data_IF_243101943878
#
_entry.id   IF_243101943878
#
_cell.length_a   1.000
_cell.length_b   1.000
_cell.length_c   1.000
_cell.angle_alpha   90.00
_cell.angle_beta   90.00
_cell.angle_gamma   90.00
#
_symmetry.space_group_name_H-M   'P 1'
#
loop_
_entity.id
_entity.type
_entity.pdbx_description
1 polymer ?
#
# COMPACT_ATOMS: atom_id res chain seq x y z
N UNK A 1 -14.73 -19.72 -14.32
CA UNK A 1 -14.04 -20.72 -15.78
C UNK A 1 -13.67 -20.02 -16.81
N UNK A 2 -12.23 -20.96 -17.13
CA UNK A 2 -12.30 -20.15 -17.85
C UNK A 2 -12.49 -20.87 -19.07
N UNK A 3 -12.96 -20.04 -19.92
CA UNK A 3 -13.57 -20.59 -21.42
C UNK A 3 -11.78 -21.19 -21.94
N UNK A 4 -11.65 -21.98 -22.60
CA UNK A 4 -10.80 -22.29 -23.45
C UNK A 4 -10.58 -21.29 -24.38
N UNK A 5 -9.49 -20.16 -24.31
CA UNK A 5 -8.76 -19.45 -25.85
C UNK A 5 -9.04 -20.27 -26.89
N UNK A 6 -10.12 -19.99 -27.69
CA UNK A 6 -10.00 -20.76 -28.78
C UNK A 6 -8.78 -20.60 -29.97
N UNK A 7 -8.15 -19.48 -30.03
CA UNK A 7 -7.26 -19.62 -30.59
C UNK A 7 -5.86 -20.17 -30.01
N UNK A 8 -6.05 -20.93 -28.98
CA UNK A 8 -4.82 -21.76 -28.21
C UNK A 8 -5.00 -23.07 -28.86
N UNK A 9 -6.11 -23.45 -29.26
CA UNK A 9 -6.19 -24.83 -29.82
C UNK A 9 -5.91 -25.02 -31.28
N UNK A 10 -6.08 -23.76 -32.07
CA UNK A 10 -5.93 -23.54 -33.38
C UNK A 10 -3.61 -23.44 -33.56
N UNK A 11 -3.71 -23.11 -32.21
CA UNK A 11 -2.41 -23.01 -32.41
C UNK A 11 -1.53 -24.42 -32.16
N UNK A 12 -1.65 -24.99 -31.21
CA UNK A 12 -1.67 -26.33 -30.98
C UNK A 12 -1.51 -26.98 -32.16
N UNK A 13 -2.63 -27.03 -32.88
CA UNK A 13 -2.62 -27.94 -34.08
C UNK A 13 -1.70 -27.77 -35.20
N UNK A 14 -1.12 -27.04 -35.34
CA UNK A 14 -0.37 -26.04 -35.80
C UNK A 14 1.19 -26.76 -35.65
N UNK A 15 1.16 -26.56 -34.41
CA UNK A 15 2.34 -27.24 -34.05
C UNK A 15 2.37 -28.56 -33.99
N UNK A 16 1.44 -29.26 -33.81
CA UNK A 16 1.44 -30.66 -33.89
C UNK A 16 1.85 -31.34 -35.40
N UNK A 17 1.62 -30.29 -36.34
CA UNK A 17 1.53 -30.73 -37.91
C UNK A 17 3.17 -30.12 -37.94
N UNK A 18 3.42 -29.42 -37.47
CA UNK A 18 4.99 -28.80 -37.83
C UNK A 18 5.76 -30.00 -37.53
N UNK A 19 5.17 -30.62 -36.58
CA UNK A 19 6.41 -31.79 -35.54
C UNK A 19 6.02 -32.44 -36.76
N UNK A 20 5.13 -33.13 -36.87
CA UNK A 20 4.72 -34.39 -38.28
C UNK A 20 5.97 -33.91 -39.47
N UNK A 21 5.59 -32.90 -39.85
CA UNK A 21 6.69 -32.32 -40.83
C UNK A 21 7.89 -32.56 -40.88
N UNK A 22 8.53 -32.02 -39.60
CA UNK A 22 9.86 -31.83 -38.99
C UNK A 22 10.21 -33.69 -38.77
N UNK A 23 9.37 -34.85 -38.10
CA UNK A 23 9.93 -36.19 -38.03
C UNK A 23 9.65 -36.50 -39.95
N UNK A 24 8.99 -36.38 -40.38
CA UNK A 24 9.06 -37.05 -41.70
C UNK A 24 10.41 -36.36 -42.79
N UNK A 25 10.72 -34.93 -42.43
CA UNK A 25 11.75 -34.45 -43.05
C UNK A 25 13.71 -35.14 -41.98
N UNK A 26 13.49 -36.21 -41.38
CA UNK A 26 14.55 -37.17 -40.91
C UNK A 26 15.09 -36.00 -39.58
N UNK A 27 14.27 -35.26 -39.21
CA UNK A 27 14.67 -34.19 -37.99
C UNK A 27 15.35 -32.90 -38.99
N UNK A 28 15.48 -32.75 -40.17
CA UNK A 28 16.21 -31.46 -40.73
C UNK A 28 14.91 -29.96 -40.44
N UNK A 29 15.92 -29.57 -39.98
CA UNK A 29 14.76 -28.34 -39.57
C UNK A 29 14.78 -27.54 -40.88
N UNK A 30 15.42 -27.17 -41.43
CA UNK A 30 15.54 -26.44 -42.87
C UNK A 30 14.55 -26.84 -43.80
N UNK A 31 14.76 -28.56 -44.42
CA UNK A 31 13.55 -29.27 -45.04
C UNK A 31 12.41 -28.95 -44.66
N UNK A 32 12.41 -29.20 -43.04
CA UNK A 32 10.57 -29.17 -42.71
C UNK A 32 9.81 -27.70 -43.15
N UNK A 33 10.94 -26.52 -42.68
CA UNK A 33 10.17 -25.05 -42.92
C UNK A 33 9.61 -25.29 -44.73
N UNK A 34 10.23 -26.12 -45.41
CA UNK A 34 9.90 -25.91 -46.75
C UNK A 34 8.91 -26.03 -46.71
N UNK A 35 9.38 -27.79 -46.69
CA UNK A 35 8.28 -28.79 -46.69
C UNK A 35 6.60 -28.50 -46.25
N UNK A 36 6.75 -27.79 -44.83
CA UNK A 36 5.43 -27.26 -44.06
C UNK A 36 5.01 -26.04 -45.25
N UNK A 37 6.04 -25.05 -45.53
CA UNK A 37 5.23 -24.24 -46.61
C UNK A 37 4.69 -24.62 -47.49
N UNK A 38 5.37 -25.45 -48.19
CA UNK A 38 4.43 -25.80 -49.13
C UNK A 38 3.30 -27.50 -49.47
N UNK A 39 3.36 -27.44 -48.41
CA UNK A 39 2.14 -27.98 -47.74
C UNK A 39 0.51 -27.39 -47.04
N UNK A 40 1.26 -26.64 -46.66
CA UNK A 40 -0.06 -25.55 -45.98
C UNK A 40 0.35 -23.73 -46.30
N UNK A 41 0.08 -23.59 -47.29
CA UNK A 41 0.54 -22.63 -48.08
C UNK A 41 -0.79 -21.43 -47.46
N UNK A 42 -1.69 -22.04 -46.87
CA UNK A 42 -2.55 -21.02 -46.15
C UNK A 42 -2.47 -19.89 -44.82
N UNK A 43 -1.18 -20.93 -44.20
CA UNK A 43 -0.55 -20.86 -43.00
C UNK A 43 0.25 -19.97 -42.28
N UNK A 44 0.68 -19.02 -41.54
CA UNK A 44 2.07 -18.71 -41.22
C UNK A 44 2.88 -20.03 -41.64
N UNK A 45 4.05 -19.15 -42.30
CA UNK A 45 5.30 -19.90 -42.32
C UNK A 45 6.49 -19.97 -40.96
N UNK A 46 6.95 -20.24 -39.99
CA UNK A 46 7.66 -20.28 -39.54
C UNK A 46 9.46 -20.13 -40.18
N UNK A 47 9.85 -19.70 -39.37
CA UNK A 47 11.69 -19.94 -39.78
C UNK A 47 12.34 -21.35 -39.54
N UNK A 48 12.96 -22.18 -39.84
CA UNK A 48 13.21 -23.43 -39.51
C UNK A 48 13.70 -23.37 -37.86
N UNK A 49 14.14 -22.52 -37.45
CA UNK A 49 14.21 -22.12 -35.72
C UNK A 49 12.91 -22.72 -34.87
N UNK A 50 12.22 -22.54 -35.36
CA UNK A 50 10.87 -23.09 -34.98
C UNK A 50 10.38 -24.16 -34.69
N UNK A 51 10.83 -25.05 -35.77
CA UNK A 51 10.85 -26.10 -35.79
C UNK A 51 11.56 -27.56 -34.82
N UNK A 52 13.05 -26.92 -34.73
CA UNK A 52 13.55 -27.01 -34.05
C UNK A 52 13.12 -27.51 -32.35
N UNK A 53 12.53 -26.29 -32.25
CA UNK A 53 11.61 -26.01 -30.79
C UNK A 53 10.56 -26.29 -30.46
N UNK A 54 9.81 -27.00 -31.66
CA UNK A 54 8.46 -27.93 -31.29
C UNK A 54 8.91 -28.57 -30.57
N UNK A 55 9.72 -29.60 -30.77
CA UNK A 55 10.18 -30.56 -30.23
C UNK A 55 10.66 -30.60 -28.85
N UNK A 56 11.31 -29.53 -28.34
CA UNK A 56 11.21 -28.94 -26.94
C UNK A 56 9.79 -28.89 -26.32
N UNK A 57 8.55 -27.81 -26.91
CA UNK A 57 8.05 -27.53 -26.66
C UNK A 57 6.84 -28.67 -26.37
N UNK A 58 7.31 -30.07 -27.05
CA UNK A 58 6.20 -31.19 -26.90
C UNK A 58 6.36 -32.28 -25.77
N UNK A 59 7.69 -32.36 -25.86
CA UNK A 59 8.73 -33.20 -25.25
C UNK A 59 8.75 -32.71 -23.60
N UNK A 60 8.85 -31.26 -23.32
CA UNK A 60 8.49 -30.75 -22.45
C UNK A 60 7.40 -29.64 -22.44
N UNK A 61 6.10 -29.93 -22.31
CA UNK A 61 4.87 -28.99 -22.47
C UNK A 61 5.36 -27.80 -20.92
N UNK A 62 5.95 -26.92 -21.13
CA UNK A 62 5.94 -25.79 -20.07
C UNK A 62 4.83 -25.84 -18.94
N UNK A 63 4.99 -26.89 -18.13
CA UNK A 63 4.38 -27.01 -16.73
C UNK A 63 4.86 -25.32 -16.85
N UNK A 64 3.91 -23.99 -16.96
CA UNK A 64 4.18 -22.85 -16.35
C UNK A 64 4.43 -23.31 -14.85
N UNK A 65 5.82 -23.89 -14.47
CA UNK A 65 5.76 -23.33 -12.62
C UNK A 65 5.90 -21.99 -12.65
N UNK A 66 4.82 -21.69 -12.27
CA UNK A 66 4.21 -20.19 -12.02
C UNK A 66 5.01 -19.61 -10.80
N UNK A 67 6.54 -19.44 -10.91
CA UNK A 67 7.56 -19.15 -10.07
C UNK A 67 6.83 -17.76 -9.79
N UNK A 68 6.52 -17.61 -8.33
CA UNK A 68 6.23 -16.67 -7.71
C UNK A 68 7.47 -15.36 -7.73
N UNK A 69 6.45 -14.18 -8.76
CA UNK A 69 7.09 -13.00 -9.33
C UNK A 69 7.89 -12.49 -7.89
N UNK A 70 9.32 -11.81 -8.20
CA UNK A 70 9.82 -11.35 -7.13
C UNK A 70 9.24 -10.58 -6.07
N UNK A 71 8.08 -9.93 -6.77
CA UNK A 71 7.06 -8.72 -6.57
C UNK A 71 6.09 -9.06 -5.27
N UNK A 72 5.74 -10.85 -5.46
CA UNK A 72 4.76 -11.79 -4.66
C UNK A 72 5.30 -11.77 -3.48
N UNK A 73 7.00 -11.98 -3.06
CA UNK A 73 7.37 -11.98 -2.02
C UNK A 73 7.36 -11.35 -0.73
N UNK A 74 8.04 -9.57 -1.81
CA UNK A 74 8.23 -8.34 -1.08
C UNK A 74 6.64 -7.55 -0.32
N UNK A 75 5.11 -8.61 -1.26
CA UNK A 75 3.80 -7.90 -1.10
C UNK A 75 3.86 -8.42 0.34
N UNK A 76 4.26 -9.94 0.74
CA UNK A 76 3.86 -10.76 1.99
C UNK A 76 4.88 -10.28 3.07
N UNK A 77 6.14 -9.95 2.58
CA UNK A 77 7.17 -9.33 3.76
C UNK A 77 6.65 -8.26 4.35
N UNK A 78 6.08 -6.86 3.26
CA UNK A 78 6.09 -5.42 3.44
C UNK A 78 4.65 -5.50 4.25
N UNK A 79 3.43 -6.68 3.71
CA UNK A 79 1.88 -6.82 4.68
C UNK A 79 2.70 -7.46 6.08
N UNK A 80 3.09 -8.58 6.56
CA UNK A 80 3.64 -8.87 7.50
C UNK A 80 4.27 -8.11 7.97
N UNK A 81 5.05 -7.23 8.16
CA UNK A 81 5.85 -6.29 8.73
C UNK A 81 4.92 -5.15 9.36
N UNK A 82 3.84 -4.65 8.50
CA UNK A 82 3.02 -3.51 8.81
C UNK A 82 1.85 -4.32 9.50
N UNK A 83 2.01 -5.79 9.19
CA UNK A 83 0.53 -6.15 10.13
C UNK A 83 0.99 -6.24 12.20
N UNK A 84 2.68 -6.82 11.83
CA UNK A 84 3.33 -6.80 13.11
C UNK A 84 3.89 -5.39 13.90
N UNK A 85 4.09 -4.43 12.89
CA UNK A 85 4.39 -3.24 13.42
C UNK A 85 3.50 -1.78 12.63
N UNK A 86 2.40 -1.87 12.97
CA UNK A 86 1.35 -1.12 11.99
C UNK A 86 1.79 0.54 12.10
N UNK A 87 2.59 1.04 13.43
CA UNK A 87 2.92 1.97 13.97
C UNK A 87 4.36 2.33 13.53
N UNK A 88 4.64 1.32 12.19
CA UNK A 88 6.29 1.32 11.52
C UNK A 88 6.25 2.62 10.51
N UNK A 89 5.80 3.67 10.98
CA UNK A 89 5.66 5.00 10.49
C UNK A 89 6.04 6.02 10.92
N UNK A 90 7.22 5.80 12.36
CA UNK A 90 7.64 7.23 13.46
C UNK A 90 8.57 8.11 12.08
N UNK A 91 8.46 7.58 11.27
CA UNK A 91 9.46 8.39 9.78
C UNK A 91 8.92 8.69 8.62
N UNK A 92 7.69 8.09 7.80
CA UNK A 92 7.33 8.32 6.46
C UNK A 92 6.67 9.46 6.15
N UNK A 93 6.21 10.37 7.23
CA UNK A 93 5.26 12.01 7.09
C UNK A 93 6.73 12.97 7.60
N UNK A 94 7.90 12.65 8.29
CA UNK A 94 8.36 13.74 9.00
C UNK A 94 10.50 14.09 8.39
N UNK A 95 10.38 12.87 8.25
CA UNK A 95 12.21 12.77 8.01
C UNK A 95 12.44 12.15 6.65
N UNK A 96 13.39 12.88 5.77
CA UNK A 96 13.71 13.09 4.75
C UNK A 96 15.19 11.77 4.56
N UNK A 97 14.86 10.25 4.95
CA UNK A 97 15.78 9.36 5.21
C UNK A 97 15.56 7.50 5.16
N UNK A 98 15.82 7.15 4.24
CA UNK A 98 16.53 5.78 4.87
C UNK A 98 15.83 4.42 5.48
N UNK A 99 15.07 4.75 6.85
CA UNK A 99 15.40 3.79 7.60
C UNK A 99 14.06 2.21 7.15
N UNK A 100 12.94 2.67 7.04
CA UNK A 100 12.10 1.41 6.47
C UNK A 100 12.28 0.61 5.58
N UNK A 101 13.38 1.38 4.29
CA UNK A 101 13.58 0.90 3.23
C UNK A 101 14.93 -0.02 3.65
N UNK A 102 15.87 0.65 4.89
CA UNK A 102 16.70 -0.35 5.68
C UNK A 102 16.45 -1.75 6.38
N UNK A 103 15.25 -1.57 7.37
CA UNK A 103 14.83 -2.73 7.48
C UNK A 103 14.16 -4.10 6.29
N UNK A 104 13.80 -3.53 5.30
CA UNK A 104 12.70 -4.34 4.26
C UNK A 104 13.51 -4.51 3.38
N UNK A 105 15.22 -3.76 3.34
CA UNK A 105 15.73 -3.60 1.82
C UNK A 105 14.89 -3.02 1.09
N UNK A 106 14.00 -2.55 0.86
CA UNK A 106 12.82 -1.90 -0.28
C UNK A 106 12.91 -0.90 -0.38
N UNK A 107 13.04 -0.43 -1.88
CA UNK A 107 12.71 1.46 -1.95
C UNK A 107 11.55 2.23 -1.48
N UNK A 108 11.55 2.87 -0.96
CA UNK A 108 9.90 3.75 -0.74
C UNK A 108 9.53 3.44 -1.61
N UNK A 109 9.18 3.47 -3.00
CA UNK A 109 8.35 3.45 -4.00
C UNK A 109 7.96 2.26 -4.01
N UNK A 110 8.49 1.47 -3.64
CA UNK A 110 8.06 -0.01 -3.76
C UNK A 110 6.91 -0.54 -2.38
N UNK A 111 7.60 -0.50 -1.67
CA UNK A 111 6.50 -0.01 -0.07
C UNK A 111 5.38 0.73 -0.44
N UNK A 112 5.45 2.20 -0.51
CA UNK A 112 4.30 2.65 -1.08
C UNK A 112 3.11 2.22 -2.25
N UNK A 113 4.08 1.74 -3.13
CA UNK A 113 2.87 0.57 -4.22
C UNK A 113 2.29 -0.70 -3.53
N UNK A 114 3.24 -1.32 -2.82
CA UNK A 114 2.10 -2.46 -2.29
C UNK A 114 1.12 -1.99 -1.48
N UNK A 115 1.38 -1.50 -0.21
CA UNK A 115 0.97 -0.34 0.45
C UNK A 115 -0.34 -0.12 -0.14
N UNK A 116 -0.78 0.84 -1.05
CA UNK A 116 -1.63 1.14 -1.89
C UNK A 116 -2.91 -0.08 -2.96
N UNK A 117 -1.83 -0.75 -3.12
CA UNK A 117 -2.04 -2.51 -4.03
C UNK A 117 -3.12 -2.69 -3.22
N UNK A 118 -2.39 -3.40 -1.74
CA UNK A 118 -3.39 -3.82 -0.83
C UNK A 118 -4.42 -3.15 0.52
N UNK A 119 -4.38 -2.08 -0.39
CA UNK A 119 -5.62 -1.64 0.64
C UNK A 119 -4.85 -0.82 1.65
N UNK A 120 -3.32 -0.45 2.41
CA UNK A 120 -3.69 0.11 3.21
C UNK A 120 -3.56 1.72 3.24
N UNK A 121 -3.99 2.46 4.63
CA UNK A 121 -3.94 3.25 4.59
C UNK A 121 -3.69 3.94 6.03
N UNK A 122 -3.13 5.22 5.52
CA UNK A 122 -3.04 6.24 6.81
C UNK A 122 -3.79 6.78 7.48
N UNK A 123 -3.87 6.29 8.98
CA UNK A 123 -4.98 6.42 10.26
C UNK A 123 -4.23 7.72 11.12
N UNK A 124 -4.64 8.47 11.74
CA UNK A 124 -4.44 9.56 12.42
C UNK A 124 -4.71 8.86 14.19
N UNK A 125 -3.84 8.67 15.16
CA UNK A 125 -4.45 8.72 16.24
C UNK A 125 -5.34 9.82 16.54
N UNK A 126 -6.30 9.55 17.36
CA UNK A 126 -7.51 10.67 17.95
C UNK A 126 -7.48 10.05 19.27
N UNK A 127 -7.16 11.46 20.04
CA UNK A 127 -7.52 11.58 21.35
C UNK A 127 -8.45 12.14 21.40
N UNK A 128 -9.30 11.57 22.15
CA UNK A 128 -10.36 11.41 22.95
C UNK A 128 -10.30 11.96 24.05
N UNK A 129 -10.69 13.39 24.21
CA UNK A 129 -10.84 13.49 25.21
C UNK A 129 -12.11 13.24 26.48
N UNK A 130 -11.96 12.71 27.47
CA UNK A 130 -13.02 11.63 28.22
C UNK A 130 -14.02 12.89 28.91
N UNK A 131 -14.90 13.26 27.52
CA UNK A 131 -16.05 13.96 27.44
C UNK A 131 -17.37 13.01 28.24
N UNK A 132 -17.86 13.52 29.47
CA UNK A 132 -19.10 13.24 29.51
C UNK A 132 -20.40 13.67 29.22
N UNK A 133 -21.20 12.67 29.24
CA UNK A 133 -22.86 13.71 28.45
C UNK A 133 -23.28 14.81 29.11
N UNK A 134 -22.35 15.19 30.43
CA UNK A 134 -22.54 16.53 31.23
C UNK A 134 -22.27 17.16 30.31
N UNK A 135 -21.02 17.27 30.30
CA UNK A 135 -20.09 18.25 29.57
C UNK A 135 -20.57 18.71 28.16
N UNK A 136 -20.85 17.50 27.43
CA UNK A 136 -21.48 17.93 26.12
C UNK A 136 -22.62 18.80 26.59
N UNK A 137 -24.38 19.11 28.00
CA UNK A 137 -25.18 19.62 28.06
C UNK A 137 -24.46 20.71 28.42
N UNK A 138 -23.45 21.47 28.94
CA UNK A 138 -22.73 22.49 29.52
C UNK A 138 -22.13 22.95 28.56
N UNK A 139 -21.63 22.48 27.32
CA UNK A 139 -20.76 23.33 26.12
C UNK A 139 -21.63 23.78 24.99
N UNK A 140 -22.83 22.82 24.91
CA UNK A 140 -24.09 23.42 24.08
C UNK A 140 -24.78 24.65 24.78
N UNK A 141 -24.90 24.85 26.08
CA UNK A 141 -25.56 25.86 26.85
C UNK A 141 -24.68 27.52 26.98
N UNK A 142 -23.47 27.10 26.75
CA UNK A 142 -22.34 28.04 26.59
C UNK A 142 -22.18 28.81 25.11
N UNK A 143 -22.39 27.71 24.18
CA UNK A 143 -22.23 28.22 22.80
C UNK A 143 -23.79 28.81 22.48
N UNK A 144 -24.92 28.89 23.00
CA UNK A 144 -25.71 29.33 22.79
C UNK A 144 -25.97 30.65 23.43
N UNK A 145 -25.44 30.46 24.52
CA UNK A 145 -25.23 31.75 25.46
C UNK A 145 -24.20 32.96 24.75
N UNK A 146 -23.45 32.21 23.91
CA UNK A 146 -22.38 33.34 23.42
C UNK A 146 -22.46 33.59 22.32
N UNK A 147 -23.93 32.72 21.56
CA UNK A 147 -23.91 33.45 19.91
C UNK A 147 -25.37 34.00 20.16
N UNK A 148 -25.93 34.29 21.60
CA UNK A 148 -27.21 34.93 21.62
C UNK A 148 -26.77 36.17 22.07
N UNK A 149 -25.68 36.84 22.27
CA UNK A 149 -25.18 37.94 22.64
C UNK A 149 -25.45 39.24 21.41
N UNK A 150 -25.21 40.34 22.16
CA UNK A 150 -25.54 41.59 20.83
C UNK A 150 -24.57 41.63 19.80
N UNK A 151 -23.10 41.37 20.41
CA UNK A 151 -21.75 41.46 19.95
C UNK A 151 -21.09 40.17 20.33
N UNK A 152 -20.79 39.17 19.89
CA UNK A 152 -20.06 38.05 20.57
C UNK A 152 -18.57 38.31 20.49
N UNK A 153 -18.20 38.66 19.20
CA UNK A 153 -16.97 39.18 18.81
C UNK A 153 -16.50 40.17 19.53
N UNK A 154 -17.02 41.27 19.97
CA UNK A 154 -16.54 42.27 20.77
C UNK A 154 -16.34 42.02 22.06
N UNK A 155 -17.60 40.83 22.43
CA UNK A 155 -17.17 40.55 23.65
C UNK A 155 -16.11 39.42 23.83
N UNK A 156 -15.73 38.47 23.17
CA UNK A 156 -14.87 37.87 23.26
C UNK A 156 -13.02 38.53 22.95
N UNK A 157 -13.38 39.53 22.41
CA UNK A 157 -11.90 40.49 22.29
C UNK A 157 -11.68 41.43 23.93
N UNK A 158 -12.45 40.96 24.65
CA UNK A 158 -12.80 41.52 25.97
C UNK A 158 -12.23 40.49 26.91
N UNK A 159 -12.48 38.86 27.15
CA UNK A 159 -12.20 38.16 27.54
C UNK A 159 -10.61 37.94 27.49
N UNK A 160 -10.04 38.05 28.82
CA UNK A 160 -8.47 37.54 29.05
C UNK A 160 -8.88 35.98 28.97
N UNK A 161 -8.56 35.30 28.10
CA UNK A 161 -8.27 34.11 28.43
C UNK A 161 -6.67 33.19 28.81
N UNK A 162 -7.11 32.61 29.72
CA UNK A 162 -5.94 32.09 30.55
C UNK A 162 -5.76 30.45 30.26
N UNK A 163 -4.72 29.69 30.29
CA UNK A 163 -4.32 28.84 29.87
C UNK A 163 -3.06 28.49 30.91
N UNK A 164 -2.66 26.85 31.56
CA UNK A 164 -1.98 26.68 32.01
C UNK A 164 -1.39 25.56 31.26
N UNK A 165 -0.20 25.79 30.50
CA UNK A 165 0.23 24.72 29.95
C UNK A 165 1.74 23.70 30.81
N UNK A 166 1.57 22.77 30.25
CA UNK A 166 3.02 21.62 30.90
C UNK A 166 3.87 21.32 29.83
N UNK A 167 4.75 21.89 30.01
CA UNK A 167 5.91 21.49 29.09
C UNK A 167 6.80 20.11 29.97
N UNK A 168 6.91 19.39 29.15
CA UNK A 168 7.45 17.92 29.89
C UNK A 168 8.41 17.37 28.81
N UNK A 169 9.77 16.77 29.65
CA UNK A 169 10.28 16.27 28.93
C UNK A 169 10.00 14.63 27.92
N UNK A 170 8.68 14.41 28.55
CA UNK A 170 7.90 13.16 27.68
C UNK A 170 7.98 13.85 26.20
N UNK A 171 8.81 13.11 25.85
CA UNK A 171 8.18 12.92 23.65
C UNK A 171 6.82 12.61 24.14
N UNK A 172 5.81 12.92 24.32
CA UNK A 172 4.90 13.23 24.23
C UNK A 172 4.64 13.27 22.51
N UNK A 173 3.71 11.83 21.89
CA UNK A 173 3.84 11.71 20.60
C UNK A 173 3.08 12.99 20.07
N UNK A 174 4.42 13.64 18.42
CA UNK A 174 3.66 14.81 18.40
C UNK A 174 2.60 14.18 17.42
N UNK A 175 1.30 14.66 17.99
CA UNK A 175 -0.20 14.01 17.40
C UNK A 175 0.63 14.37 15.96
N UNK A 176 0.76 15.46 15.26
CA UNK A 176 0.61 15.43 13.72
C UNK A 176 1.56 14.43 13.32
N UNK A 177 2.28 14.11 13.91
CA UNK A 177 3.88 12.55 13.06
C UNK A 177 2.90 11.40 13.82
N UNK A 178 2.08 11.29 14.21
CA UNK A 178 1.58 9.64 14.79
C UNK A 178 0.56 9.15 13.57
N UNK A 179 0.96 8.28 12.82
CA UNK A 179 0.00 8.07 11.95
C UNK A 179 0.26 5.98 12.17
N UNK A 180 -0.33 5.91 11.56
CA UNK A 180 -0.67 3.72 11.55
C UNK A 180 -1.38 3.36 10.20
N UNK A 181 -0.74 2.19 9.62
CA UNK A 181 -1.16 2.01 8.39
C UNK A 181 -2.11 0.72 8.45
N UNK A 182 -2.96 0.48 8.06
CA UNK A 182 -4.11 -0.19 8.41
C UNK A 182 -4.79 -0.45 7.15
N UNK A 183 -5.72 -1.86 6.83
CA UNK A 183 -6.65 -1.71 5.99
C UNK A 183 -8.05 -1.58 6.14
N UNK A 184 -8.30 -1.51 7.59
CA UNK A 184 -9.70 -0.63 8.20
C UNK A 184 -8.54 0.30 9.61
N UNK A 185 -9.79 0.94 10.14
CA UNK A 185 -9.34 1.60 11.02
C UNK A 185 -9.44 1.28 12.08
N UNK A 186 -8.23 1.36 13.19
CA UNK A 186 -8.49 -0.10 14.78
C UNK A 186 -8.99 1.37 15.45
N UNK A 187 -9.27 2.32 15.38
CA UNK A 187 -9.47 3.43 16.40
C UNK A 187 -8.96 3.61 17.31
N UNK A 188 -7.13 3.10 16.94
CA UNK A 188 -6.25 3.20 18.18
C UNK A 188 -6.35 4.20 19.08
N UNK A 189 -6.48 4.37 20.46
CA UNK A 189 -6.26 5.03 21.04
C UNK A 189 -5.09 4.65 22.63
N UNK A 190 -4.06 5.97 22.87
CA UNK A 190 -2.73 5.11 23.67
C UNK A 190 -3.27 5.48 24.92
N UNK A 191 -3.00 4.85 26.23
CA UNK A 191 -3.00 4.94 27.34
C UNK A 191 -1.60 5.97 27.33
N UNK A 192 -0.85 7.31 28.33
CA UNK A 192 0.02 7.84 28.34
C UNK A 192 0.77 6.89 29.67
N UNK A 193 1.91 6.44 29.71
CA UNK A 193 2.33 6.29 30.83
C UNK A 193 3.07 6.74 31.68
N UNK A 194 3.08 7.15 33.48
CA UNK A 194 3.33 8.07 34.16
C UNK A 194 4.62 7.75 34.76
N UNK A 195 5.89 7.28 34.57
CA UNK A 195 7.03 6.94 35.32
C UNK A 195 8.17 8.28 35.17
N UNK A 196 7.83 8.79 36.27
CA UNK A 196 9.60 9.85 35.87
C UNK A 196 9.73 10.55 35.09
N UNK A 197 8.81 11.98 35.67
CA UNK A 197 8.56 13.28 34.81
C UNK A 197 9.43 14.36 34.98
N UNK A 198 10.45 15.24 34.23
CA UNK A 198 10.48 16.19 34.69
C UNK A 198 9.41 17.17 33.82
N UNK A 199 9.52 18.20 33.98
CA UNK A 199 8.48 19.54 33.38
C UNK A 199 8.50 20.84 33.97
N UNK A 200 8.14 21.53 33.40
CA UNK A 200 7.54 23.02 33.56
C UNK A 200 6.45 23.39 33.55
N UNK A 201 5.48 24.20 34.35
CA UNK A 201 4.47 24.82 33.99
C UNK A 201 4.31 26.16 33.42
N UNK A 202 3.55 26.04 32.59
CA UNK A 202 3.98 27.62 33.01
C UNK A 202 2.19 28.27 32.42
N UNK A 203 1.80 29.61 33.19
CA UNK A 203 0.65 29.90 33.53
C UNK A 203 0.47 31.41 32.06
N UNK A 204 -0.11 31.85 31.25
CA UNK A 204 -0.25 32.22 30.16
C UNK A 204 -1.55 33.01 30.30
N UNK A 205 -1.93 34.60 29.65
CA UNK A 205 -2.48 35.39 29.19
C UNK A 205 -3.07 35.72 28.03
N UNK A 206 -3.74 35.44 27.44
CA UNK A 206 -3.76 36.49 26.16
C UNK A 206 -5.49 37.43 26.04
N UNK A 207 -5.26 38.68 25.66
CA UNK A 207 -6.29 39.63 25.38
C UNK A 207 -6.10 40.38 24.29
N UNK A 208 -7.15 40.33 23.70
CA UNK A 208 -7.91 41.22 22.66
C UNK A 208 -7.70 40.76 21.42
N UNK A 209 -7.43 40.46 19.92
CA UNK A 209 -6.99 40.36 18.71
C UNK A 209 -5.56 40.48 18.09
N UNK A 210 -4.69 39.82 18.57
CA UNK A 210 -3.08 39.73 18.04
C UNK A 210 -3.71 39.85 16.64
#
# INVERSE_FOLDING_TARGET
>A
ANRPDPDRHVRLREYTDMFAVYVECDRNAARAARVYAARYAARWHPGYRVFQRVQNYLANPVVNVVRPRPRDVHVQEVTAYFDQFPHARKYLAVLRSRDTSGDLGLSRRMVGRILKDEAYHPYKIVLTQGLTPADHGARMQYCNWLVDRPDPVAFASRVLWTDEANFNNKANVNRHNCHYWARENPHWMRAVDHQVIWGVNCWGGVLGNN
#
